data_IF_581727476800
#
_entry.id   IF_581727476800
#
_cell.length_a   1.000
_cell.length_b   1.000
_cell.length_c   1.000
_cell.angle_alpha   90.00
_cell.angle_beta   90.00
_cell.angle_gamma   90.00
#
_symmetry.space_group_name_H-M   'P 1'
#
loop_
_entity.id
_entity.type
_entity.pdbx_description
1 polymer ?
#
# COMPACT_ATOMS: atom_id res chain seq x y z
N UNK A 1 -26.05 3.33 2.34
CA UNK A 1 -25.44 4.08 1.39
C UNK A 1 -24.25 2.35 1.41
N UNK A 2 -23.88 2.06 0.04
CA UNK A 2 -23.43 1.48 -0.53
C UNK A 2 -21.46 1.61 0.34
N UNK A 3 -20.83 0.88 0.77
CA UNK A 3 -19.28 0.91 1.19
C UNK A 3 -18.48 1.42 0.16
N UNK A 4 -18.34 1.62 -0.92
CA UNK A 4 -17.96 2.35 -2.16
C UNK A 4 -18.38 3.63 -2.10
N UNK A 5 -19.83 3.80 -2.29
CA UNK A 5 -20.42 5.47 -2.13
C UNK A 5 -19.67 5.81 -0.72
N UNK A 6 -19.65 5.22 0.25
CA UNK A 6 -18.79 6.30 1.24
C UNK A 6 -17.66 6.18 1.24
N UNK A 7 -16.46 5.26 0.61
CA UNK A 7 -15.46 6.01 0.17
C UNK A 7 -15.28 6.76 -0.83
N UNK A 8 -15.72 6.85 -1.77
CA UNK A 8 -15.52 7.98 -3.04
C UNK A 8 -16.32 9.40 -2.66
N UNK A 9 -17.40 8.89 -1.76
CA UNK A 9 -17.80 10.75 -1.25
C UNK A 9 -17.14 11.11 -0.43
N UNK A 10 -16.77 10.31 0.78
CA UNK A 10 -15.40 11.38 1.71
C UNK A 10 -14.44 11.13 1.01
N UNK A 11 -13.35 10.83 -0.41
CA UNK A 11 -12.69 11.61 -0.79
C UNK A 11 -13.51 12.53 -1.50
N UNK A 12 -14.23 13.04 -2.04
CA UNK A 12 -14.91 13.68 -2.96
C UNK A 12 -14.69 15.24 -2.04
N UNK A 13 -15.42 14.99 -0.48
CA UNK A 13 -15.02 16.24 0.76
C UNK A 13 -13.81 16.43 0.67
N UNK A 14 -12.98 15.62 1.27
CA UNK A 14 -11.89 16.07 0.67
C UNK A 14 -11.14 16.91 0.00
N UNK A 15 -11.64 16.53 -1.16
CA UNK A 15 -11.10 17.34 -2.28
C UNK A 15 -11.40 18.68 -2.88
N UNK A 16 -13.01 18.90 -2.01
CA UNK A 16 -13.35 20.15 -2.03
C UNK A 16 -13.23 21.45 -1.11
N UNK A 17 -11.95 20.18 -0.29
CA UNK A 17 -11.39 21.07 0.78
C UNK A 17 -10.18 21.35 0.68
N UNK A 18 -9.21 20.87 -0.91
CA UNK A 18 -7.97 20.90 -1.56
C UNK A 18 -7.60 22.62 -2.04
N UNK A 19 -6.62 22.83 -0.71
CA UNK A 19 -6.06 24.53 -1.74
C UNK A 19 -6.55 25.23 -2.53
N UNK A 20 -7.08 26.28 -3.18
CA UNK A 20 -7.13 26.20 -4.37
C UNK A 20 -6.52 28.03 -4.53
N UNK A 21 -5.61 28.12 -5.94
CA UNK A 21 -4.86 28.65 -5.79
C UNK A 21 -4.99 29.63 -6.77
N UNK A 22 -6.68 29.72 -7.23
CA UNK A 22 -6.83 30.25 -7.92
C UNK A 22 -7.61 32.11 -7.50
N UNK A 23 -7.75 32.99 -8.07
CA UNK A 23 -8.60 34.73 -6.71
C UNK A 23 -9.44 34.97 -8.07
N UNK A 24 -10.63 34.78 -7.33
CA UNK A 24 -11.98 35.52 -8.07
C UNK A 24 -12.70 34.22 -8.21
N UNK A 25 -14.22 34.75 -8.72
CA UNK A 25 -15.27 33.87 -8.60
C UNK A 25 -15.68 33.08 -9.91
N UNK A 26 -14.73 33.18 -11.17
CA UNK A 26 -15.13 32.53 -12.42
C UNK A 26 -14.52 31.18 -12.27
N UNK A 27 -14.72 30.45 -11.52
CA UNK A 27 -14.05 29.31 -11.47
C UNK A 27 -14.74 28.10 -11.96
N UNK A 28 -14.75 27.37 -13.49
CA UNK A 28 -15.59 26.65 -13.98
C UNK A 28 -15.53 25.27 -13.27
N UNK A 29 -14.28 25.25 -12.77
CA UNK A 29 -14.29 23.61 -12.00
C UNK A 29 -14.01 24.31 -10.40
N UNK A 30 -14.30 22.80 -10.02
CA UNK A 30 -14.29 23.02 -8.20
C UNK A 30 -13.02 22.24 -7.87
N UNK A 31 -12.31 22.41 -7.53
CA UNK A 31 -11.26 21.18 -6.89
C UNK A 31 -11.43 20.07 -5.98
N UNK A 32 -13.32 19.64 -6.17
CA UNK A 32 -13.64 18.58 -5.91
C UNK A 32 -13.77 17.94 -7.30
N UNK A 33 -13.93 18.46 -8.53
CA UNK A 33 -14.01 17.99 -9.95
C UNK A 33 -12.62 17.88 -10.29
N UNK A 34 -11.65 18.92 -9.59
CA UNK A 34 -10.34 18.18 -10.49
C UNK A 34 -9.73 17.10 -9.36
N UNK A 35 -9.94 17.06 -8.06
CA UNK A 35 -9.44 16.14 -7.30
C UNK A 35 -9.78 14.66 -8.15
N UNK A 36 -11.32 14.92 -7.83
CA UNK A 36 -12.18 13.48 -8.82
C UNK A 36 -11.39 13.28 -10.00
N UNK A 37 -11.37 14.11 -10.69
CA UNK A 37 -11.13 13.75 -12.23
C UNK A 37 -9.75 13.14 -12.24
N UNK A 38 -8.96 13.18 -11.33
CA UNK A 38 -7.41 12.37 -11.21
C UNK A 38 -7.68 11.41 -10.39
N UNK A 39 -8.56 11.33 -9.59
CA UNK A 39 -8.59 10.05 -8.72
C UNK A 39 -9.31 9.08 -9.78
N UNK A 40 -10.42 9.00 -10.16
CA UNK A 40 -11.40 8.41 -11.43
C UNK A 40 -10.47 7.74 -12.11
N UNK A 41 -9.09 8.37 -13.04
CA UNK A 41 -8.00 7.65 -13.68
C UNK A 41 -7.35 6.82 -13.10
N UNK A 42 -7.09 6.45 -12.05
CA UNK A 42 -6.20 5.47 -11.16
C UNK A 42 -7.80 4.43 -10.82
N UNK A 43 -8.85 4.74 -10.05
CA UNK A 43 -9.88 3.59 -9.95
C UNK A 43 -10.51 3.07 -11.15
N UNK A 44 -10.47 3.73 -12.21
CA UNK A 44 -11.12 3.11 -13.36
C UNK A 44 -10.22 2.33 -14.00
N UNK A 45 -8.78 2.52 -13.45
CA UNK A 45 -7.56 1.73 -14.05
C UNK A 45 -7.20 2.12 -15.49
N UNK A 46 -7.87 3.77 -16.09
CA UNK A 46 -7.71 4.04 -17.08
C UNK A 46 -5.57 4.23 -17.74
N UNK A 47 -5.26 3.46 -19.08
CA UNK A 47 -3.79 3.93 -18.94
C UNK A 47 -3.53 5.16 -19.39
N UNK A 48 -4.27 6.77 -19.38
CA UNK A 48 -3.86 7.60 -19.19
C UNK A 48 -5.26 8.46 -18.74
N UNK A 49 -4.53 10.36 -18.20
CA UNK A 49 -5.24 11.07 -18.80
C UNK A 49 -6.53 11.35 -19.99
N UNK A 50 -5.55 11.32 -20.65
CA UNK A 50 -6.27 11.72 -22.32
C UNK A 50 -7.49 10.32 -22.64
N UNK A 51 -7.01 9.05 -22.51
CA UNK A 51 -7.39 8.41 -22.29
C UNK A 51 -8.98 7.95 -21.98
N UNK A 52 -8.94 8.65 -20.68
CA UNK A 52 -9.57 8.65 -19.59
C UNK A 52 -10.87 9.87 -19.75
N UNK A 53 -10.36 11.18 -19.94
CA UNK A 53 -11.51 12.12 -20.76
C UNK A 53 -11.69 11.73 -21.62
N UNK A 54 -11.36 11.11 -22.47
CA UNK A 54 -12.01 10.82 -23.91
C UNK A 54 -13.25 9.56 -23.89
N UNK A 55 -13.03 8.32 -22.83
CA UNK A 55 -13.79 7.87 -22.06
C UNK A 55 -15.42 8.61 -21.65
N UNK A 56 -14.86 9.82 -20.76
CA UNK A 56 -16.00 10.22 -20.28
C UNK A 56 -16.92 11.30 -20.97
N UNK A 57 -16.36 12.14 -22.07
CA UNK A 57 -16.33 12.72 -22.48
C UNK A 57 -17.34 11.95 -23.98
N UNK A 58 -17.13 10.95 -24.47
CA UNK A 58 -17.82 9.97 -25.30
C UNK A 58 -19.54 9.94 -24.75
N UNK A 59 -19.44 9.71 -23.60
CA UNK A 59 -20.70 9.37 -22.75
C UNK A 59 -21.61 10.83 -22.30
N UNK A 60 -21.38 11.95 -23.12
CA UNK A 60 -22.63 13.38 -22.84
C UNK A 60 -23.36 12.97 -23.63
N UNK A 61 -24.70 12.19 -23.22
CA UNK A 61 -25.94 12.39 -23.93
C UNK A 61 -26.64 13.67 -22.99
N UNK A 62 -27.75 14.25 -23.45
CA UNK A 62 -28.57 15.15 -22.87
C UNK A 62 -29.48 14.70 -21.66
N UNK A 63 -28.69 14.93 -20.23
CA UNK A 63 -28.87 14.20 -19.14
C UNK A 63 -27.46 13.91 -18.09
N UNK A 64 -27.91 13.16 -16.91
CA UNK A 64 -26.93 12.88 -15.70
C UNK A 64 -25.61 11.85 -16.37
N UNK A 65 -24.42 12.12 -15.93
CA UNK A 65 -23.15 11.61 -16.79
C UNK A 65 -23.04 10.57 -15.94
N UNK A 66 -21.94 9.64 -16.38
CA UNK A 66 -21.18 9.17 -14.81
C UNK A 66 -20.23 9.05 -14.17
N UNK A 67 -19.92 10.42 -14.85
CA UNK A 67 -18.53 11.07 -13.83
C UNK A 67 -19.52 11.95 -12.59
N UNK A 68 -21.28 12.73 -12.39
CA UNK A 68 -21.79 13.10 -12.05
C UNK A 68 -22.40 11.96 -11.04
N UNK A 69 -22.83 10.84 -11.95
CA UNK A 69 -23.77 10.03 -11.22
C UNK A 69 -22.63 8.67 -10.21
N UNK A 70 -21.48 8.56 -10.51
CA UNK A 70 -20.49 7.80 -10.21
C UNK A 70 -19.34 8.48 -8.89
N UNK A 71 -18.89 9.45 -9.82
CA UNK A 71 -17.77 10.31 -8.72
C UNK A 71 -18.42 11.75 -8.72
N UNK A 72 -18.97 12.17 -8.70
CA UNK A 72 -19.97 13.35 -8.04
C UNK A 72 -19.39 14.25 -8.76
N UNK A 73 -18.90 14.22 -10.15
CA UNK A 73 -18.40 15.81 -10.79
C UNK A 73 -19.65 15.81 -11.71
N UNK A 74 -19.24 17.48 -11.30
CA UNK A 74 -20.02 17.96 -12.66
C UNK A 74 -19.54 18.64 -13.68
N UNK A 75 -18.33 18.24 -14.19
CA UNK A 75 -17.70 18.58 -15.00
C UNK A 75 -16.35 17.86 -15.17
N UNK A 76 -15.58 17.54 -16.11
CA UNK A 76 -14.60 16.97 -16.42
C UNK A 76 -13.58 17.77 -16.97
N UNK A 77 -12.65 18.75 -15.68
CA UNK A 77 -11.57 19.70 -16.54
C UNK A 77 -10.56 18.40 -17.24
N UNK A 78 -9.79 19.42 -17.60
CA UNK A 78 -8.76 19.06 -18.90
C UNK A 78 -7.45 18.36 -18.32
N UNK A 79 -6.84 17.49 -18.71
CA UNK A 79 -5.77 16.96 -17.96
C UNK A 79 -4.66 18.05 -17.40
N UNK A 80 -4.17 19.17 -18.72
CA UNK A 80 -2.95 20.33 -18.06
C UNK A 80 -3.83 20.92 -16.95
N UNK A 81 -5.03 21.18 -16.85
CA UNK A 81 -5.83 22.28 -15.84
C UNK A 81 -5.83 21.17 -14.32
N UNK A 82 -5.98 19.29 -14.32
CA UNK A 82 -6.57 19.13 -12.79
C UNK A 82 -4.39 18.75 -12.84
N UNK A 83 -3.69 18.75 -13.33
CA UNK A 83 -2.09 18.77 -13.35
C UNK A 83 -1.47 20.15 -12.61
N UNK A 84 -1.92 21.33 -13.10
CA UNK A 84 -1.46 22.43 -12.67
C UNK A 84 -2.41 23.18 -11.45
N UNK A 85 -3.43 22.51 -11.08
CA UNK A 85 -4.24 22.57 -9.94
C UNK A 85 -3.75 22.14 -8.63
N UNK A 86 -3.39 20.79 -9.26
CA UNK A 86 -2.76 19.63 -8.33
C UNK A 86 -1.08 19.59 -7.79
N UNK A 87 -0.49 20.30 -8.75
CA UNK A 87 0.95 20.44 -8.24
C UNK A 87 1.10 21.48 -6.71
N UNK A 88 0.43 21.95 -6.53
CA UNK A 88 0.71 22.90 -5.33
C UNK A 88 -0.03 22.22 -4.19
N UNK A 89 -1.07 21.57 -4.11
CA UNK A 89 -1.48 20.82 -3.29
C UNK A 89 -0.33 19.64 -2.40
N UNK A 90 -0.84 19.66 -0.96
CA UNK A 90 0.32 18.96 0.08
C UNK A 90 -0.77 17.76 -0.31
N UNK A 91 0.48 16.63 -0.08
CA UNK A 91 0.12 15.30 -0.33
C UNK A 91 -0.60 14.72 0.64
N UNK A 92 -0.53 15.25 1.99
CA UNK A 92 -1.01 15.45 3.63
C UNK A 92 -2.58 15.13 2.80
N UNK A 93 -2.96 16.41 2.69
CA UNK A 93 -4.46 16.75 2.59
C UNK A 93 -5.02 15.22 2.33
N UNK A 94 -4.56 14.18 1.86
CA UNK A 94 -5.43 12.83 1.52
C UNK A 94 -5.15 11.83 2.63
N UNK A 95 -4.15 11.97 3.63
CA UNK A 95 -3.70 11.05 4.59
C UNK A 95 -4.87 10.75 5.06
N UNK A 96 -6.47 10.96 5.85
CA UNK A 96 -7.00 10.92 6.65
C UNK A 96 -8.03 9.51 5.52
N UNK A 97 -7.92 9.89 4.19
CA UNK A 97 -8.70 8.72 4.05
C UNK A 97 -8.02 7.72 3.62
N UNK A 98 -6.70 7.10 3.90
CA UNK A 98 -6.05 5.74 4.25
C UNK A 98 -6.92 5.12 5.67
N UNK A 99 -6.84 6.38 6.48
CA UNK A 99 -7.71 6.00 7.67
C UNK A 99 -9.37 5.83 8.04
N UNK A 100 -9.81 6.54 6.90
CA UNK A 100 -11.23 6.00 6.84
C UNK A 100 -11.51 4.83 6.47
N UNK A 101 -10.79 4.35 5.19
CA UNK A 101 -10.69 3.23 4.46
C UNK A 101 -10.22 1.83 5.49
N UNK A 102 -9.24 2.17 6.42
CA UNK A 102 -9.60 1.05 7.22
C UNK A 102 -10.68 1.34 8.23
N UNK A 103 -11.29 2.04 8.95
CA UNK A 103 -12.63 2.01 9.49
C UNK A 103 -13.42 1.51 8.60
N UNK A 104 -13.39 1.62 7.21
CA UNK A 104 -15.10 1.03 6.51
C UNK A 104 -14.61 -0.48 6.94
N UNK A 105 -13.43 -0.92 6.43
CA UNK A 105 -12.77 -2.45 6.43
C UNK A 105 -13.12 -3.00 7.50
N UNK A 106 -13.00 -2.31 9.00
CA UNK A 106 -13.27 -2.90 10.41
C UNK A 106 -14.84 -2.62 10.31
N UNK A 107 -15.23 -1.93 9.81
CA UNK A 107 -17.09 -1.50 10.21
C UNK A 107 -17.78 -3.23 9.40
N UNK A 108 -17.42 -3.53 8.09
CA UNK A 108 -17.42 -4.12 6.84
C UNK A 108 -17.05 -5.28 7.66
N UNK A 109 -16.47 -5.70 9.03
CA UNK A 109 -15.87 -7.36 9.21
C UNK A 109 -14.60 -7.60 8.73
N UNK A 110 -14.37 -6.86 7.38
CA UNK A 110 -13.19 -7.42 6.79
C UNK A 110 -12.20 -6.88 7.16
N UNK A 111 -11.43 -6.75 8.26
CA UNK A 111 -10.26 -6.46 9.31
C UNK A 111 -10.00 -7.71 9.84
N UNK A 112 -11.09 -8.72 10.36
CA UNK A 112 -11.00 -10.18 10.76
C UNK A 112 -9.92 -10.87 10.00
N UNK A 113 -9.82 -11.08 8.95
CA UNK A 113 -8.75 -11.53 8.05
C UNK A 113 -7.25 -11.15 8.03
N UNK A 114 -7.11 -9.90 8.80
CA UNK A 114 -5.62 -9.81 8.62
C UNK A 114 -5.28 -9.60 10.63
N UNK A 115 -5.99 -10.16 11.45
CA UNK A 115 -5.95 -10.39 12.89
C UNK A 115 -5.05 -11.82 12.74
N UNK A 116 -4.05 -11.59 13.64
CA UNK A 116 -2.77 -12.43 13.81
C UNK A 116 -2.31 -12.63 15.06
N UNK A 117 -1.79 -13.69 15.84
CA UNK A 117 -0.93 -13.63 16.85
C UNK A 117 -1.93 -13.19 18.42
N UNK A 118 -2.99 -13.50 17.75
CA UNK A 118 -4.53 -13.73 18.80
C UNK A 118 -5.21 -12.17 18.28
N UNK A 119 -4.66 -11.19 18.26
CA UNK A 119 -5.65 -10.19 18.11
C UNK A 119 -4.53 -9.13 17.36
N UNK A 120 -3.73 -8.75 17.14
CA UNK A 120 -2.76 -8.24 16.37
C UNK A 120 -3.23 -8.01 15.08
N UNK A 121 -2.76 -7.32 14.25
CA UNK A 121 -2.95 -6.84 12.85
C UNK A 121 -1.09 -6.21 12.58
N UNK A 122 -0.79 -6.95 11.16
CA UNK A 122 0.35 -6.68 10.71
C UNK A 122 0.59 -5.49 9.53
N UNK A 123 1.40 -4.39 9.94
CA UNK A 123 1.39 -3.56 9.20
C UNK A 123 3.12 -3.40 8.22
N UNK A 124 3.20 -4.04 7.18
CA UNK A 124 4.72 -4.27 6.53
C UNK A 124 4.73 -2.42 5.69
N UNK A 125 6.35 -2.03 6.41
CA UNK A 125 7.37 -1.48 6.05
C UNK A 125 8.01 -1.58 4.79
N UNK A 126 8.31 -0.68 3.83
CA UNK A 126 9.12 -1.35 2.78
C UNK A 126 8.96 -0.09 1.76
N UNK A 127 9.91 0.36 1.09
CA UNK A 127 10.66 1.30 0.11
C UNK A 127 9.99 0.79 -1.36
N UNK A 128 9.13 1.77 -2.24
CA UNK A 128 9.36 1.85 -3.66
C UNK A 128 9.72 2.93 -4.21
N UNK A 129 10.17 2.83 -5.49
CA UNK A 129 10.54 3.67 -6.59
C UNK A 129 9.06 3.78 -7.28
N UNK A 130 8.29 5.10 -7.72
CA UNK A 130 7.61 5.69 -8.37
C UNK A 130 7.51 6.24 -9.44
N UNK A 131 8.38 7.37 -9.70
CA UNK A 131 8.88 7.97 -10.69
C UNK A 131 10.28 7.83 -10.57
N UNK A 132 11.03 7.51 -12.30
CA UNK A 132 12.61 7.50 -12.46
C UNK A 132 12.61 8.65 -14.06
N UNK A 133 14.07 9.66 -14.19
CA UNK A 133 14.04 10.18 -15.49
C UNK A 133 16.25 10.50 -15.57
N UNK A 134 16.15 10.34 -16.41
CA UNK A 134 17.33 10.93 -16.85
C UNK A 134 17.33 12.25 -17.23
N UNK A 135 15.96 13.06 -17.52
CA UNK A 135 15.63 14.71 -17.68
C UNK A 135 14.64 14.97 -17.16
N UNK A 136 13.62 14.31 -16.53
CA UNK A 136 13.19 15.49 -16.03
C UNK A 136 12.96 15.20 -14.34
N UNK A 137 13.34 15.94 -13.74
CA UNK A 137 13.44 16.23 -12.59
C UNK A 137 12.99 17.81 -12.00
N UNK A 138 12.61 17.71 -10.62
CA UNK A 138 12.08 18.69 -9.78
C UNK A 138 13.18 18.47 -8.31
N UNK A 139 12.69 19.93 -7.75
CA UNK A 139 13.32 20.26 -6.40
C UNK A 139 13.58 18.80 -5.44
N UNK A 140 12.56 18.32 -5.82
CA UNK A 140 11.71 17.46 -4.67
C UNK A 140 12.69 15.66 -5.25
N UNK A 141 13.49 15.64 -6.15
CA UNK A 141 13.90 14.36 -6.73
C UNK A 141 15.20 14.25 -5.65
N UNK A 142 15.80 12.94 -5.48
CA UNK A 142 16.36 12.37 -4.96
C UNK A 142 17.50 11.93 -6.46
N UNK A 143 18.65 11.86 -6.31
CA UNK A 143 20.12 11.27 -7.32
C UNK A 143 20.30 10.41 -6.75
N UNK A 144 21.11 9.57 -8.21
CA UNK A 144 21.89 8.93 -7.79
C UNK A 144 22.56 8.64 -9.00
N UNK A 145 24.03 8.57 -9.50
CA UNK A 145 25.37 8.40 -10.65
C UNK A 145 24.91 6.66 -10.72
N UNK A 146 24.55 6.91 -12.25
CA UNK A 146 24.55 5.67 -13.21
C UNK A 146 26.33 5.14 -13.19
N UNK A 147 26.28 3.70 -14.11
CA UNK A 147 27.51 3.46 -14.38
C UNK A 147 27.82 4.10 -15.22
N UNK A 148 28.83 5.26 -15.75
CA UNK A 148 28.41 5.90 -16.88
C UNK A 148 28.59 6.89 -16.93
N UNK A 149 28.21 7.89 -15.39
CA UNK A 149 28.19 9.20 -14.83
C UNK A 149 26.96 9.75 -15.06
N UNK A 150 26.10 9.31 -15.96
CA UNK A 150 24.99 10.05 -15.83
C UNK A 150 24.00 9.96 -14.36
N UNK A 151 23.38 11.38 -14.44
CA UNK A 151 22.66 11.58 -13.58
C UNK A 151 21.45 10.68 -13.36
N UNK A 152 20.82 10.25 -12.58
CA UNK A 152 18.62 9.06 -12.41
C UNK A 152 18.30 10.46 -11.56
N UNK A 153 17.58 11.00 -11.63
CA UNK A 153 16.42 11.55 -11.15
C UNK A 153 15.33 10.59 -10.41
N UNK A 154 15.20 10.12 -9.25
CA UNK A 154 13.71 9.42 -8.97
C UNK A 154 13.02 9.96 -7.61
N UNK A 155 11.80 9.65 -7.55
CA UNK A 155 10.97 9.46 -6.33
C UNK A 155 10.70 8.38 -5.89
N UNK A 156 10.75 8.17 -4.31
CA UNK A 156 10.25 7.44 -3.78
C UNK A 156 9.68 7.60 -2.74
N UNK A 157 9.03 6.83 -2.29
CA UNK A 157 8.26 6.61 -0.89
C UNK A 157 8.28 5.27 -0.36
N UNK A 158 8.08 5.27 1.21
CA UNK A 158 7.88 4.51 2.37
C UNK A 158 6.53 4.04 2.10
N UNK A 159 5.91 2.96 2.03
CA UNK A 159 4.37 2.48 1.70
C UNK A 159 4.56 1.90 3.57
N UNK A 160 3.17 2.14 3.76
CA UNK A 160 2.70 1.12 4.98
C UNK A 160 1.76 0.24 4.48
N UNK A 161 1.09 -1.04 4.74
CA UNK A 161 0.35 -1.61 4.24
C UNK A 161 0.29 -2.58 4.94
N UNK A 162 -1.24 -3.20 5.12
CA UNK A 162 -1.70 -4.49 6.11
C UNK A 162 -1.53 -5.51 5.29
N UNK A 163 -0.98 -6.45 5.94
CA UNK A 163 -0.69 -8.06 5.84
C UNK A 163 -0.92 -8.98 6.31
N UNK A 164 -1.52 -9.62 5.72
CA UNK A 164 -1.39 -11.24 6.62
C UNK A 164 -1.14 -12.67 6.04
N UNK A 165 -0.22 -13.36 6.69
CA UNK A 165 0.13 -14.70 6.35
C UNK A 165 -1.42 -15.53 6.14
N UNK A 166 -1.09 -16.36 4.79
CA UNK A 166 -2.53 -17.16 4.41
C UNK A 166 -3.26 -16.28 3.12
N UNK A 167 -3.36 -14.67 3.38
CA UNK A 167 -4.61 -13.83 2.75
C UNK A 167 -3.85 -12.83 1.90
N UNK A 168 -4.20 -13.23 0.47
CA UNK A 168 -3.47 -12.27 -0.18
C UNK A 168 -4.27 -10.84 -0.65
N UNK A 169 -4.54 -10.51 0.06
CA UNK A 169 -5.04 -8.98 -0.43
C UNK A 169 -4.44 -8.29 0.70
N UNK A 170 -3.97 -6.84 0.53
CA UNK A 170 -3.11 -6.11 1.40
C UNK A 170 -4.09 -4.82 1.24
N UNK A 171 -4.37 -3.68 2.25
CA UNK A 171 -4.48 -2.65 2.26
C UNK A 171 -3.55 -1.70 2.67
N UNK A 172 -2.77 -0.73 1.57
CA UNK A 172 -2.46 0.41 1.62
C UNK A 172 -3.04 1.63 2.35
N UNK A 173 -1.68 2.02 3.60
CA UNK A 173 -1.91 2.72 4.18
C UNK A 173 -1.52 4.33 3.86
N UNK A 174 -1.58 5.04 4.53
CA UNK A 174 -0.71 6.59 4.07
C UNK A 174 0.77 6.36 3.58
N UNK A 175 1.00 6.74 2.82
CA UNK A 175 2.63 6.29 2.50
C UNK A 175 3.39 7.36 2.70
N UNK A 176 4.66 7.66 3.32
CA UNK A 176 5.54 8.71 3.44
C UNK A 176 6.38 8.75 2.42
N UNK A 177 6.86 10.04 1.83
CA UNK A 177 7.94 10.16 0.76
C UNK A 177 8.79 10.79 1.03
N UNK A 178 9.69 9.93 0.54
CA UNK A 178 11.61 9.98 0.85
C UNK A 178 11.83 11.29 -0.04
N UNK A 179 11.98 12.65 0.31
CA UNK A 179 12.42 13.42 -0.17
C UNK A 179 14.17 13.94 0.16
N UNK A 180 14.75 14.72 -0.56
CA UNK A 180 16.07 15.63 -0.11
C UNK A 180 15.52 16.15 1.44
N UNK A 181 16.21 16.23 1.90
CA UNK A 181 16.16 17.65 3.46
C UNK A 181 17.11 18.33 3.17
N UNK A 182 16.61 19.94 2.91
CA UNK A 182 17.45 20.85 2.37
C UNK A 182 17.86 21.09 3.72
N UNK A 183 19.38 21.30 3.14
CA UNK A 183 20.56 21.84 4.16
C UNK A 183 21.49 20.69 4.30
N UNK A 184 20.93 19.39 3.69
CA UNK A 184 21.99 17.86 4.32
C UNK A 184 22.34 17.42 2.70
N UNK A 185 23.32 17.20 3.10
CA UNK A 185 24.54 16.54 2.42
C UNK A 185 23.94 15.04 2.31
N UNK A 186 23.17 14.15 2.83
CA UNK A 186 22.31 13.35 2.76
C UNK A 186 20.99 12.97 2.39
N UNK A 187 20.85 12.17 1.17
CA UNK A 187 19.51 12.05 1.12
C UNK A 187 18.71 11.49 2.24
N UNK A 188 17.30 11.76 2.35
CA UNK A 188 16.39 11.21 3.14
C UNK A 188 16.54 9.21 2.63
N UNK A 189 16.30 8.69 3.84
CA UNK A 189 15.95 7.62 4.03
C UNK A 189 14.64 6.76 4.39
N UNK A 190 14.72 5.64 4.20
CA UNK A 190 13.89 4.74 4.25
C UNK A 190 13.74 4.79 5.96
N UNK A 191 14.53 4.29 6.90
CA UNK A 191 14.44 4.59 8.52
C UNK A 191 14.05 5.58 8.95
N UNK A 192 13.96 6.77 8.52
CA UNK A 192 14.07 8.43 8.75
C UNK A 192 12.14 8.33 8.23
N UNK A 193 11.82 7.87 7.04
CA UNK A 193 10.59 8.17 6.31
C UNK A 193 9.72 7.19 7.62
N UNK A 194 10.11 5.85 7.84
CA UNK A 194 8.95 5.14 8.65
C UNK A 194 9.21 5.58 9.76
N UNK A 195 10.38 5.80 10.45
CA UNK A 195 10.32 7.09 12.07
C UNK A 195 9.01 8.03 12.05
N UNK A 196 9.17 8.97 10.73
CA UNK A 196 7.78 10.26 10.90
C UNK A 196 7.03 9.39 10.54
N UNK A 197 6.65 8.64 9.38
CA UNK A 197 5.41 8.06 10.05
C UNK A 197 4.78 7.19 11.03
N UNK A 198 5.61 7.03 11.93
CA UNK A 198 5.67 6.17 13.22
C UNK A 198 4.57 7.93 14.10
N UNK A 199 5.87 8.81 13.77
CA UNK A 199 5.28 9.52 14.65
C UNK A 199 3.89 10.67 14.31
N UNK A 200 3.65 10.45 12.85
CA UNK A 200 2.29 10.99 12.10
C UNK A 200 1.33 10.24 12.71
N UNK A 201 1.26 9.01 12.60
CA UNK A 201 0.62 7.84 11.79
C UNK A 201 0.38 7.09 13.10
N UNK A 202 1.15 6.51 13.74
CA UNK A 202 1.71 5.53 14.52
C UNK A 202 0.21 5.23 15.55
N UNK A 203 0.08 6.25 16.63
CA UNK A 203 -1.04 6.92 17.48
C UNK A 203 -2.56 6.48 16.74
N UNK A 204 -3.04 6.48 15.63
CA UNK A 204 -3.80 6.45 15.32
C UNK A 204 -4.37 5.11 14.62
N UNK A 205 -3.53 4.35 14.69
CA UNK A 205 -3.64 2.43 14.86
C UNK A 205 -3.02 1.81 15.60
N UNK A 206 -3.00 2.40 17.01
CA UNK A 206 -2.40 1.56 18.23
C UNK A 206 -3.32 1.06 18.49
N UNK A 207 -5.10 1.70 18.48
CA UNK A 207 -6.12 0.42 18.59
C UNK A 207 -6.26 -0.60 18.04
N UNK A 208 -5.85 -1.07 16.97
CA UNK A 208 -5.54 -2.13 16.16
C UNK A 208 -4.73 -3.22 16.83
N UNK A 209 -3.49 -2.57 17.87
CA UNK A 209 -2.65 -3.26 18.21
C UNK A 209 -1.47 -4.08 17.28
N UNK A 210 -0.68 -2.70 16.73
CA UNK A 210 -0.32 -2.83 15.51
C UNK A 210 0.87 -4.68 15.72
N UNK A 211 1.87 -4.75 14.59
CA UNK A 211 3.05 -5.20 15.06
C UNK A 211 3.55 -5.24 13.75
N UNK A 212 4.35 -4.10 13.38
CA UNK A 212 5.62 -3.51 12.14
C UNK A 212 6.19 -4.62 12.10
N UNK A 213 6.26 -4.69 10.20
CA UNK A 213 6.67 -5.43 9.80
C UNK A 213 8.25 -4.86 8.93
N UNK A 214 9.20 -5.04 8.41
CA UNK A 214 10.16 -4.64 7.61
C UNK A 214 11.22 -5.68 7.68
N UNK A 215 12.20 -4.89 6.40
CA UNK A 215 13.67 -5.86 6.14
C UNK A 215 14.63 -5.80 7.63
N UNK A 216 15.75 -6.04 7.27
CA UNK A 216 16.99 -5.28 7.96
C UNK A 216 17.28 -4.13 8.03
N UNK A 217 16.75 -2.82 7.72
CA UNK A 217 17.29 -1.68 7.22
C UNK A 217 16.51 -1.04 8.34
N UNK A 218 14.80 -2.06 9.00
CA UNK A 218 14.13 -1.73 10.22
C UNK A 218 14.71 -1.82 11.29
N UNK A 219 15.46 -2.65 11.50
CA UNK A 219 15.64 -3.60 12.68
C UNK A 219 16.67 -2.64 13.71
N UNK A 220 16.82 -1.73 13.68
CA UNK A 220 17.96 -0.80 14.11
C UNK A 220 16.74 -0.09 15.72
N UNK A 221 17.76 0.18 16.55
CA UNK A 221 17.17 0.63 18.08
C UNK A 221 16.05 1.52 17.94
N UNK A 222 16.71 2.77 17.06
CA UNK A 222 16.12 4.12 16.80
C UNK A 222 14.63 3.78 16.19
N UNK A 223 14.64 2.98 15.20
CA UNK A 223 13.17 2.48 14.16
C UNK A 223 12.53 1.70 15.51
N UNK A 224 12.82 0.57 16.58
CA UNK A 224 12.75 -0.12 17.46
C UNK A 224 11.70 0.64 18.19
N UNK A 225 12.17 2.00 19.05
CA UNK A 225 12.02 3.02 19.97
C UNK A 225 11.11 3.66 19.32
N UNK A 226 10.83 3.92 18.03
CA UNK A 226 9.76 4.72 17.98
C UNK A 226 8.59 4.16 17.74
N UNK A 227 8.37 2.60 17.36
CA UNK A 227 7.39 1.50 17.18
C UNK A 227 6.54 1.25 18.69
N UNK A 228 7.65 1.54 19.46
CA UNK A 228 6.97 1.15 21.12
C UNK A 228 6.32 2.26 21.59
N UNK A 229 7.24 3.50 21.39
CA UNK A 229 6.75 4.83 21.65
C UNK A 229 5.20 5.20 20.99
N UNK A 230 5.04 4.66 19.44
CA UNK A 230 3.43 4.84 18.79
C UNK A 230 2.77 3.80 19.29
N UNK A 231 2.28 3.34 20.47
CA UNK A 231 2.02 2.00 20.92
C UNK A 231 2.44 0.75 19.83
N UNK A 232 3.04 0.21 19.46
CA UNK A 232 2.45 -0.98 18.48
C UNK A 232 3.82 -2.04 19.09
N UNK A 233 3.87 -3.05 18.16
CA UNK A 233 5.00 -3.83 18.58
C UNK A 233 5.84 -4.23 17.30
N UNK A 234 6.48 -5.10 17.08
CA UNK A 234 8.13 -4.73 15.70
C UNK A 234 8.49 -6.37 15.91
N UNK A 235 8.24 -6.73 14.36
CA UNK A 235 8.98 -8.04 14.13
C UNK A 235 9.77 -7.48 12.88
N UNK A 236 11.23 -7.08 12.76
CA UNK A 236 12.17 -7.04 12.19
C UNK A 236 12.66 -8.43 11.61
N UNK A 237 12.86 -8.06 10.37
CA UNK A 237 14.01 -9.16 9.80
C UNK A 237 15.12 -8.61 10.51
N UNK A 238 16.71 -9.70 11.00
CA UNK A 238 17.94 -9.09 11.58
C UNK A 238 18.59 -10.07 10.55
N UNK A 239 19.32 -9.95 9.93
CA UNK A 239 20.71 -10.96 9.25
C UNK A 239 21.82 -10.50 10.08
N UNK A 240 22.46 -11.80 10.27
CA UNK A 240 23.78 -11.71 10.45
C UNK A 240 24.53 -10.70 10.64
N UNK A 241 24.98 -10.21 9.15
CA UNK A 241 25.90 -9.52 8.83
C UNK A 241 25.87 -7.93 9.22
N UNK A 242 24.50 -7.71 9.46
CA UNK A 242 24.15 -6.14 10.04
C UNK A 242 24.20 -5.56 11.51
N UNK A 243 24.18 -7.47 12.36
CA UNK A 243 24.08 -7.46 13.91
C UNK A 243 24.86 -8.14 14.26
N UNK A 244 25.73 -8.20 14.11
CA UNK A 244 27.39 -9.14 15.12
C UNK A 244 26.92 -9.01 16.54
N UNK A 245 27.01 -8.41 17.68
CA UNK A 245 26.53 -8.21 18.65
C UNK A 245 25.93 -9.37 19.13
N UNK A 246 24.17 -9.44 17.61
CA UNK A 246 23.26 -10.70 18.57
C UNK A 246 23.93 -12.20 17.87
N UNK A 247 25.05 -11.78 16.34
CA UNK A 247 25.49 -13.78 16.38
C UNK A 247 26.66 -14.18 17.08
N UNK A 248 27.31 -12.70 17.87
CA UNK A 248 28.48 -12.93 18.64
C UNK A 248 27.46 -13.69 20.35
N UNK A 249 26.58 -12.87 20.67
CA UNK A 249 25.86 -13.64 21.75
C UNK A 249 25.14 -15.10 21.44
N UNK A 250 24.66 -15.23 20.87
CA UNK A 250 24.03 -16.23 20.42
C UNK A 250 25.29 -17.57 19.89
N UNK A 251 26.50 -17.04 19.90
CA UNK A 251 27.77 -17.91 20.01
C UNK A 251 27.99 -18.97 21.44
N UNK A 252 27.80 -20.54 21.49
CA UNK A 252 27.81 -21.11 22.71
C UNK A 252 26.88 -21.16 23.37
N UNK A 253 25.41 -20.92 22.70
CA UNK A 253 24.23 -21.14 23.77
C UNK A 253 23.78 -22.61 22.47
N UNK A 254 23.26 -22.91 23.63
CA UNK A 254 22.23 -24.05 23.00
C UNK A 254 21.20 -23.89 23.18
N UNK A 255 20.59 -23.10 21.62
CA UNK A 255 18.71 -22.79 21.16
C UNK A 255 17.87 -23.58 21.46
N UNK A 256 16.58 -23.53 22.70
CA UNK A 256 15.48 -24.06 22.44
C UNK A 256 15.01 -24.09 20.88
N UNK A 257 14.41 -25.37 20.06
CA UNK A 257 14.15 -25.74 18.96
C UNK A 257 13.25 -26.32 18.94
N UNK A 258 11.87 -26.21 17.90
CA UNK A 258 11.37 -27.10 17.71
C UNK A 258 10.97 -27.32 16.02
N UNK A 259 10.99 -28.38 15.79
CA UNK A 259 10.97 -29.21 14.01
C UNK A 259 9.38 -29.69 13.90
N UNK A 260 8.78 -28.79 12.94
CA UNK A 260 7.57 -29.37 12.46
C UNK A 260 8.01 -30.12 10.70
N UNK A 261 7.53 -31.17 10.47
CA UNK A 261 7.36 -31.27 9.16
C UNK A 261 6.37 -31.01 8.40
N UNK A 262 6.07 -30.38 7.43
CA UNK A 262 5.11 -30.17 6.52
C UNK A 262 4.75 -30.93 5.16
N UNK A 263 3.48 -31.02 4.52
CA UNK A 263 3.98 -31.44 3.53
C UNK A 263 2.87 -30.36 2.71
N UNK A 264 3.61 -29.78 1.80
CA UNK A 264 2.81 -28.52 0.67
C UNK A 264 2.86 -29.08 -0.55
N UNK A 265 1.49 -29.77 -1.02
CA UNK A 265 1.53 -30.62 -2.36
C UNK A 265 2.33 -31.70 -1.97
N UNK A 266 3.15 -32.25 -3.08
CA UNK A 266 4.13 -33.07 -3.75
C UNK A 266 5.22 -33.36 -2.34
N UNK A 267 5.57 -31.87 -1.98
CA UNK A 267 6.81 -31.91 -1.23
C UNK A 267 6.89 -31.81 0.00
N UNK A 268 7.59 -32.32 0.80
CA UNK A 268 7.59 -32.21 2.58
C UNK A 268 9.08 -31.67 2.61
N UNK A 269 8.78 -30.77 3.58
CA UNK A 269 9.41 -29.83 4.25
C UNK A 269 9.37 -30.07 5.23
N UNK A 270 10.92 -29.70 5.81
CA UNK A 270 11.16 -29.88 7.62
C UNK A 270 11.33 -28.07 7.92
N UNK A 271 10.30 -27.72 8.72
CA UNK A 271 10.98 -26.10 9.05
C UNK A 271 11.40 -26.45 10.59
N UNK A 272 12.74 -25.76 11.06
CA UNK A 272 13.12 -25.67 12.09
C UNK A 272 13.16 -24.60 12.59
N UNK A 273 12.68 -24.28 13.74
CA UNK A 273 12.91 -22.93 14.71
C UNK A 273 13.55 -22.72 16.07
N UNK A 274 14.12 -22.22 16.12
CA UNK A 274 15.08 -21.42 16.90
C UNK A 274 14.82 -20.28 17.31
N UNK A 275 14.74 -19.88 18.69
CA UNK A 275 14.87 -18.47 19.66
C UNK A 275 15.62 -18.47 20.87
N UNK A 276 15.73 -17.13 21.03
CA UNK A 276 16.23 -16.91 22.44
C UNK A 276 15.69 -15.48 23.03
N UNK A 277 15.27 -15.43 24.36
CA UNK A 277 14.67 -14.04 25.16
C UNK A 277 15.85 -13.30 25.25
N UNK A 278 15.62 -11.73 25.69
CA UNK A 278 16.59 -11.04 26.43
C UNK A 278 17.68 -11.21 25.87
N UNK A 279 17.86 -10.88 24.42
CA UNK A 279 19.11 -10.69 22.98
C UNK A 279 19.72 -9.01 23.18
N UNK A 280 20.76 -8.64 23.41
CA UNK A 280 20.81 -7.31 23.35
C UNK A 280 21.12 -6.93 21.78
N UNK A 281 19.91 -6.17 21.80
CA UNK A 281 20.03 -5.68 19.99
C UNK A 281 21.67 -4.98 19.59
N UNK A 282 22.57 -4.51 20.24
CA UNK A 282 23.39 -3.76 19.85
C UNK A 282 24.55 -3.60 20.96
N UNK A 283 25.50 -2.95 21.05
CA UNK A 283 26.77 -2.81 21.98
C UNK A 283 26.51 -1.58 22.74
N UNK A 284 26.43 -1.93 24.19
CA UNK A 284 26.25 -0.67 24.93
C UNK A 284 25.37 -0.49 26.13
N UNK A 285 25.69 0.13 27.49
CA UNK A 285 24.70 0.41 28.55
C UNK A 285 23.53 0.75 27.96
N UNK A 286 22.81 1.56 27.02
CA UNK A 286 21.46 1.57 26.61
C UNK A 286 20.66 0.56 25.27
N UNK A 287 21.60 -0.70 25.33
CA UNK A 287 21.47 -1.25 24.17
C UNK A 287 19.86 -2.04 25.17
N UNK A 288 18.73 -1.61 23.81
CA UNK A 288 17.90 -2.68 24.33
C UNK A 288 17.90 -4.20 23.92
N UNK A 289 16.95 -4.52 24.38
CA UNK A 289 16.87 -6.33 24.79
C UNK A 289 15.63 -6.64 23.83
N UNK A 290 15.98 -7.33 23.02
CA UNK A 290 14.62 -8.06 22.22
C UNK A 290 14.49 -9.88 22.17
N UNK A 291 13.42 -9.89 21.60
CA UNK A 291 13.45 -11.53 21.68
C UNK A 291 13.79 -12.00 19.96
N UNK A 292 14.61 -12.40 19.77
CA UNK A 292 15.28 -13.43 18.81
C UNK A 292 14.61 -14.51 18.92
N UNK A 293 14.52 -14.98 16.55
CA UNK A 293 14.27 -16.00 16.33
C UNK A 293 14.87 -16.62 14.69
N UNK A 294 14.70 -17.28 14.39
CA UNK A 294 14.95 -18.16 12.90
C UNK A 294 14.05 -19.13 12.74
N UNK A 295 13.91 -18.96 11.71
CA UNK A 295 13.22 -20.19 10.76
C UNK A 295 14.51 -20.76 9.80
N UNK A 296 14.70 -21.56 9.48
CA UNK A 296 14.65 -22.55 8.33
C UNK A 296 14.34 -23.76 7.58
N UNK A 297 14.01 -23.67 6.52
CA UNK A 297 13.26 -24.86 5.73
C UNK A 297 14.06 -25.58 4.96
N UNK A 298 14.09 -26.93 5.05
CA UNK A 298 14.79 -27.90 4.10
C UNK A 298 14.16 -28.63 3.69
N UNK A 299 14.38 -29.08 2.22
CA UNK A 299 13.81 -29.99 1.12
C UNK A 299 14.17 -31.40 1.60
N UNK A 300 12.72 -32.47 1.25
CA UNK A 300 13.00 -33.89 1.55
C UNK A 300 14.61 -34.21 1.08
N UNK A 301 15.80 -33.75 0.43
CA UNK A 301 17.23 -34.02 0.08
C UNK A 301 17.66 -33.36 1.49
N UNK A 302 17.23 -32.63 2.43
CA UNK A 302 18.15 -31.88 3.27
C UNK A 302 18.44 -30.80 3.05
N UNK A 303 18.21 -30.26 1.91
CA UNK A 303 18.73 -28.77 1.02
C UNK A 303 17.83 -27.72 1.41
N UNK A 304 18.61 -26.73 2.30
CA UNK A 304 18.21 -25.83 2.90
C UNK A 304 17.75 -24.75 1.47
N UNK A 305 16.13 -24.59 1.69
CA UNK A 305 15.22 -24.04 0.59
C UNK A 305 14.59 -22.29 1.09
N UNK A 306 14.81 -22.18 2.67
CA UNK A 306 14.50 -20.98 3.26
C UNK A 306 15.31 -20.86 4.54
N UNK A 307 15.85 -19.69 4.95
CA UNK A 307 16.70 -18.90 6.20
C UNK A 307 16.29 -17.69 6.21
N UNK A 308 16.02 -17.39 7.61
CA UNK A 308 15.69 -15.76 8.13
C UNK A 308 16.00 -15.77 9.54
N UNK A 309 16.29 -14.44 9.72
CA UNK A 309 15.96 -14.61 11.34
C UNK A 309 15.44 -13.52 11.57
N UNK A 310 14.65 -13.23 13.11
CA UNK A 310 13.88 -11.77 13.16
C UNK A 310 14.29 -11.97 14.47
N UNK A 311 14.60 -10.31 15.02
CA UNK A 311 13.84 -9.47 15.89
C UNK A 311 12.19 -9.09 16.27
N UNK A 312 11.94 -9.20 17.66
CA UNK A 312 10.67 -8.94 18.45
C UNK A 312 10.34 -8.52 19.17
N UNK A 313 9.93 -7.56 20.17
CA UNK A 313 9.36 -7.33 21.48
C UNK A 313 8.56 -7.90 22.23
N UNK A 314 7.67 -9.11 20.95
CA UNK A 314 6.53 -9.84 21.43
C UNK A 314 7.53 -11.02 22.00
N UNK A 315 6.93 -11.82 22.94
CA UNK A 315 7.64 -13.24 23.40
C UNK A 315 7.42 -14.24 22.26
N UNK A 316 8.65 -14.67 22.16
CA UNK A 316 9.53 -16.04 21.27
C UNK A 316 9.20 -17.23 21.97
N UNK A 317 8.72 -18.19 21.96
CA UNK A 317 8.67 -19.32 22.75
C UNK A 317 7.76 -20.28 22.05
N UNK A 318 8.03 -21.66 22.36
CA UNK A 318 7.54 -22.76 21.51
C UNK A 318 6.24 -22.74 21.39
N UNK A 319 5.15 -21.92 21.58
CA UNK A 319 3.79 -21.44 21.67
C UNK A 319 3.98 -20.58 20.56
N UNK A 320 4.75 -19.90 20.68
CA UNK A 320 4.18 -18.31 19.72
C UNK A 320 5.66 -18.33 18.76
N UNK A 321 6.57 -19.26 18.22
CA UNK A 321 7.48 -18.79 17.30
C UNK A 321 7.26 -19.50 15.30
N UNK A 322 6.50 -20.59 15.93
CA UNK A 322 6.04 -20.71 14.65
C UNK A 322 5.22 -19.72 14.26
N UNK A 323 4.02 -19.14 14.37
CA UNK A 323 3.15 -18.01 14.19
C UNK A 323 3.55 -16.40 14.03
N UNK A 324 4.92 -16.63 15.03
CA UNK A 324 5.63 -15.17 14.55
C UNK A 324 6.67 -15.07 13.27
N UNK A 325 6.99 -16.38 13.16
CA UNK A 325 8.10 -16.78 12.19
C UNK A 325 7.02 -16.96 10.58
N UNK A 326 5.93 -16.72 10.69
CA UNK A 326 4.56 -16.71 9.66
C UNK A 326 4.47 -15.13 9.44
N UNK A 327 4.30 -14.84 10.11
CA UNK A 327 4.06 -13.03 10.85
C UNK A 327 5.12 -12.36 9.83
N UNK A 328 6.46 -12.57 9.81
CA UNK A 328 7.87 -12.40 10.03
C UNK A 328 8.28 -12.29 8.42
N UNK A 329 7.43 -13.24 7.73
CA UNK A 329 7.88 -13.88 6.52
C UNK A 329 6.75 -13.27 5.40
N UNK A 330 5.50 -12.88 6.15
CA UNK A 330 4.66 -12.10 5.48
C UNK A 330 4.65 -10.82 4.95
N UNK A 331 5.50 -9.87 5.42
CA UNK A 331 6.61 -8.71 4.90
C UNK A 331 6.30 -9.28 3.67
N UNK A 332 7.21 -9.82 3.02
CA UNK A 332 7.29 -10.32 1.44
C UNK A 332 5.62 -9.87 0.80
N UNK A 333 4.28 -9.43 1.60
CA UNK A 333 3.23 -9.09 0.84
C UNK A 333 3.12 -7.69 0.21
N UNK A 334 3.90 -7.10 0.63
CA UNK A 334 4.17 -5.22 0.35
C UNK A 334 4.83 -5.87 -0.91
N UNK A 335 6.06 -6.21 -1.09
CA UNK A 335 6.35 -6.33 -2.73
C UNK A 335 5.39 -7.16 -3.64
N UNK A 336 5.13 -8.29 -3.45
CA UNK A 336 4.55 -8.83 -4.19
C UNK A 336 2.87 -8.90 -4.69
N UNK A 337 2.63 -8.90 -3.09
CA UNK A 337 0.40 -8.07 -3.21
C UNK A 337 0.32 -6.77 -3.81
N UNK A 338 1.13 -5.63 -3.52
CA UNK A 338 1.55 -4.54 -3.51
C UNK A 338 1.71 -3.83 -4.50
N UNK A 339 3.45 -3.17 -4.60
CA UNK A 339 3.99 -2.93 -5.48
C UNK A 339 3.77 -3.49 -6.78
N UNK A 340 4.17 -4.99 -6.89
CA UNK A 340 3.54 -5.77 -8.09
C UNK A 340 2.69 -5.88 -8.61
N UNK A 341 0.81 -5.55 -7.58
CA UNK A 341 -0.22 -5.21 -8.63
C UNK A 341 -0.21 -3.49 -8.98
N UNK A 342 0.76 -2.55 -7.97
CA UNK A 342 0.45 -1.39 -8.49
C UNK A 342 1.24 -1.08 -9.61
N UNK A 343 2.30 -1.50 -10.04
CA UNK A 343 3.23 -1.69 -10.92
C UNK A 343 2.85 -1.95 -12.17
N UNK A 344 2.26 -3.35 -12.00
CA UNK A 344 1.77 -4.70 -13.32
C UNK A 344 0.32 -4.87 -13.34
N UNK A 345 -0.63 -4.42 -12.54
CA UNK A 345 -1.68 -4.94 -12.19
C UNK A 345 -2.80 -3.96 -13.13
N UNK A 346 -2.49 -2.91 -13.75
CA UNK A 346 -3.48 -2.12 -14.48
C UNK A 346 -3.58 -0.30 -13.57
N UNK A 347 -2.55 -0.60 -12.03
CA UNK A 347 -2.68 1.38 -11.89
C UNK A 347 -1.31 1.90 -12.22
N UNK A 348 -0.11 0.91 -12.89
CA UNK A 348 0.89 2.09 -13.91
C UNK A 348 1.49 3.01 -12.98
N UNK A 349 1.59 2.41 -11.54
CA UNK A 349 2.21 3.24 -10.44
C UNK A 349 3.27 4.23 -11.16
N UNK A 350 3.85 3.12 -11.76
CA UNK A 350 5.37 4.01 -12.40
C UNK A 350 5.73 4.42 -13.81
N UNK A 351 4.26 4.37 -14.40
CA UNK A 351 3.90 5.33 -15.34
C UNK A 351 3.89 7.00 -15.07
N UNK A 352 4.65 8.28 -15.81
CA UNK A 352 4.97 9.22 -15.87
C UNK A 352 2.80 10.15 -15.63
N UNK A 353 2.17 10.09 -14.96
CA UNK A 353 0.79 10.58 -15.40
C UNK A 353 0.92 12.29 -14.70
N UNK A 354 2.09 12.90 -14.41
CA UNK A 354 2.52 14.08 -14.01
C UNK A 354 3.42 14.40 -13.19
N UNK A 355 4.46 15.09 -13.42
CA UNK A 355 5.47 15.25 -12.92
C UNK A 355 5.42 16.80 -11.63
N UNK A 356 5.38 17.53 -12.16
CA UNK A 356 5.42 19.08 -11.35
C UNK A 356 6.29 19.77 -11.19
N UNK A 357 5.67 20.61 -10.67
CA UNK A 357 7.16 21.06 -9.57
C UNK A 357 7.18 21.11 -8.25
N UNK A 358 5.95 20.85 -7.96
CA UNK A 358 6.12 21.11 -6.29
C UNK A 358 5.46 19.17 -5.75
N UNK A 359 4.39 19.25 -5.37
CA UNK A 359 3.47 17.97 -5.19
C UNK A 359 2.78 17.02 -6.08
N UNK A 360 2.99 17.62 -7.54
CA UNK A 360 1.95 16.61 -8.12
C UNK A 360 1.77 15.35 -8.13
N UNK A 361 3.85 14.95 -8.46
CA UNK A 361 3.79 13.65 -8.90
C UNK A 361 3.33 13.01 -7.53
N UNK A 362 3.85 13.04 -6.15
CA UNK A 362 3.33 12.78 -5.26
C UNK A 362 1.70 12.78 -5.12
N UNK A 363 0.77 13.55 -5.17
CA UNK A 363 -0.34 13.33 -5.25
C UNK A 363 -0.56 12.77 -6.33
N UNK A 364 -0.61 12.79 -7.42
CA UNK A 364 -1.02 11.62 -8.50
C UNK A 364 -0.35 9.99 -7.49
N UNK A 365 0.91 9.64 -6.80
CA UNK A 365 1.02 8.40 -6.10
C UNK A 365 0.17 8.11 -5.50
N UNK A 366 -0.26 9.04 -4.43
CA UNK A 366 -1.11 8.83 -3.42
C UNK A 366 -2.70 8.82 -3.88
N UNK A 367 -3.23 9.09 -4.79
CA UNK A 367 -4.37 8.76 -5.29
C UNK A 367 -4.71 7.47 -5.87
N UNK A 368 -3.65 7.09 -6.62
CA UNK A 368 -3.26 5.62 -7.03
C UNK A 368 -3.33 4.94 -5.76
N UNK A 369 -2.57 4.94 -4.76
CA UNK A 369 -2.79 3.87 -3.86
C UNK A 369 -3.94 4.45 -3.19
N UNK A 370 -4.58 5.02 -3.07
CA UNK A 370 -5.98 5.61 -2.74
C UNK A 370 -7.01 4.30 -3.62
N UNK A 371 -6.86 4.47 -4.77
CA UNK A 371 -7.77 3.84 -5.88
C UNK A 371 -7.39 2.35 -5.48
N UNK A 372 -6.11 1.78 -5.20
CA UNK A 372 -5.82 0.51 -5.19
C UNK A 372 -6.63 -0.08 -3.26
N UNK A 373 -6.36 1.25 -2.59
CA UNK A 373 -6.98 0.98 -0.90
C UNK A 373 -8.48 0.82 -1.01
N UNK A 374 -9.18 1.16 -2.22
CA UNK A 374 -10.48 1.63 -2.15
C UNK A 374 -11.41 0.21 -2.87
N UNK A 375 -10.43 -0.54 -3.63
CA UNK A 375 -10.75 -1.41 -4.59
C UNK A 375 -10.57 -2.60 -3.54
N UNK A 376 -9.61 -2.59 -2.76
CA UNK A 376 -9.74 -3.71 -1.87
C UNK A 376 -10.28 -4.31 -0.83
N UNK A 377 -10.48 -2.67 -0.03
CA UNK A 377 -11.74 -2.61 0.96
C UNK A 377 -12.92 -2.99 0.30
N UNK A 378 -13.72 -2.95 -0.98
CA UNK A 378 -14.79 -3.28 -1.61
C UNK A 378 -14.61 -4.40 -1.77
N UNK A 379 -13.40 -5.23 -2.44
CA UNK A 379 -13.24 -6.50 -2.51
C UNK A 379 -13.34 -7.46 -1.04
N UNK A 380 -13.15 -6.96 0.09
CA UNK A 380 -13.09 -7.72 1.33
C UNK A 380 -14.67 -7.32 1.80
N UNK A 381 -15.38 -6.14 1.76
CA UNK A 381 -17.14 -5.79 2.33
C UNK A 381 -17.71 -5.84 1.43
N UNK A 382 -17.99 -6.12 0.19
CA UNK A 382 -18.60 -5.61 -0.69
C UNK A 382 -19.34 -6.80 -1.52
N UNK A 383 -19.74 -7.81 -1.38
CA UNK A 383 -20.39 -8.86 -1.99
C UNK A 383 -20.47 -8.50 -3.71
N UNK A 384 -20.88 -7.35 -3.92
CA UNK A 384 -21.47 -7.32 -4.93
C UNK A 384 -20.06 -7.32 -5.85
N UNK A 385 -19.20 -6.27 -5.30
CA UNK A 385 -17.81 -6.43 -6.23
C UNK A 385 -16.91 -7.17 -6.49
N UNK A 386 -17.26 -8.33 -5.71
CA UNK A 386 -16.59 -9.13 -5.56
C UNK A 386 -17.69 -10.69 -6.52
N UNK A 387 -18.77 -10.60 -6.42
CA UNK A 387 -19.68 -10.98 -7.83
C UNK A 387 -19.05 -10.33 -9.31
N UNK A 388 -18.83 -9.50 -9.05
CA UNK A 388 -19.04 -8.76 -10.46
C UNK A 388 -17.38 -9.36 -11.00
N UNK A 389 -16.60 -9.05 -10.11
CA UNK A 389 -14.45 -9.76 -10.40
C UNK A 389 -15.00 -11.07 -10.81
N UNK A 390 -15.45 -11.98 -10.06
CA UNK A 390 -15.53 -13.50 -10.54
C UNK A 390 -16.31 -13.51 -11.54
N UNK A 391 -17.99 -12.81 -11.68
CA UNK A 391 -18.26 -12.86 -13.29
C UNK A 391 -17.23 -12.76 -14.62
N UNK A 392 -16.36 -11.69 -13.99
CA UNK A 392 -15.49 -11.31 -15.31
C UNK A 392 -14.04 -12.76 -15.46
N UNK A 393 -14.33 -13.53 -14.63
CA UNK A 393 -12.81 -14.45 -14.11
C UNK A 393 -11.31 -14.20 -14.46
N UNK A 394 -11.47 -12.24 -13.83
CA UNK A 394 -9.89 -11.87 -13.79
C UNK A 394 -10.61 -10.74 -13.39
N UNK A 395 -9.34 -10.22 -12.58
CA UNK A 395 -9.97 -8.34 -12.57
C UNK A 395 -9.13 -6.98 -13.34
N UNK A 396 -8.39 -7.79 -14.54
CA UNK A 396 -8.06 -7.08 -16.04
C UNK A 396 -9.18 -7.30 -16.40
N UNK A 397 -9.68 -7.98 -16.57
CA UNK A 397 -11.17 -7.99 -17.71
C UNK A 397 -12.52 -7.33 -16.70
N UNK A 398 -12.43 -7.06 -15.69
CA UNK A 398 -13.18 -6.54 -15.06
C UNK A 398 -13.34 -4.90 -14.70
N UNK A 399 -12.00 -4.59 -14.69
CA UNK A 399 -11.64 -3.31 -15.26
C UNK A 399 -11.87 -2.87 -16.74
N UNK A 400 -11.63 -3.65 -17.73
CA UNK A 400 -11.83 -3.27 -18.87
C UNK A 400 -13.41 -3.74 -19.16
N UNK A 401 -14.56 -4.55 -18.85
CA UNK A 401 -15.95 -4.20 -18.61
C UNK A 401 -16.13 -2.98 -18.36
N UNK A 402 -15.82 -2.86 -17.16
CA UNK A 402 -16.45 -1.56 -16.34
C UNK A 402 -15.98 -0.67 -17.26
N UNK A 403 -15.13 -0.35 -17.56
CA UNK A 403 -14.58 0.81 -18.66
C UNK A 403 -15.46 1.02 -20.03
N UNK A 404 -15.73 -0.28 -20.70
CA UNK A 404 -16.38 -0.27 -21.68
C UNK A 404 -18.00 -0.12 -21.46
N UNK A 405 -18.44 -0.57 -20.38
CA UNK A 405 -20.28 -0.23 -20.17
C UNK A 405 -20.30 1.03 -20.13
N UNK A 406 -19.24 2.10 -19.43
CA UNK A 406 -19.44 3.25 -18.91
C UNK A 406 -19.60 4.14 -19.92
N UNK A 407 -19.17 3.65 -21.28
CA UNK A 407 -18.73 4.48 -22.37
C UNK A 407 -20.41 4.39 -22.99
N UNK A 408 -21.18 3.34 -22.71
CA UNK A 408 -22.44 3.50 -23.85
C UNK A 408 -23.60 3.91 -22.71
N UNK A 409 -23.35 2.90 -21.53
CA UNK A 409 -24.52 3.50 -20.30
C UNK A 409 -24.31 3.86 -19.30
N UNK A 410 -25.34 5.22 -18.98
CA UNK A 410 -25.04 5.60 -17.51
C UNK A 410 -26.02 4.81 -16.68
N UNK A 411 -25.55 4.89 -15.26
CA UNK A 411 -25.37 4.32 -14.03
C UNK A 411 -25.88 5.26 -13.18
N UNK A 412 -27.31 5.18 -12.58
CA UNK A 412 -27.58 5.95 -11.12
C UNK A 412 -26.44 5.96 -10.20
N UNK A 413 -25.98 4.72 -9.79
CA UNK A 413 -24.95 4.48 -8.60
C UNK A 413 -23.66 3.28 -9.01
N UNK A 414 -22.69 3.31 -8.17
CA UNK A 414 -21.87 2.41 -8.33
C UNK A 414 -22.76 0.71 -7.95
N UNK A 415 -23.69 0.37 -7.36
CA UNK A 415 -24.55 -0.77 -6.59
C UNK A 415 -25.17 -0.84 -8.01
N UNK A 416 -25.66 0.10 -9.17
CA UNK A 416 -26.59 -0.40 -10.43
C UNK A 416 -25.65 -0.80 -11.33
N UNK A 417 -24.05 -0.37 -11.39
CA UNK A 417 -23.04 -0.61 -12.69
C UNK A 417 -22.28 -1.92 -11.92
N UNK A 418 -22.54 -2.30 -10.55
CA UNK A 418 -21.44 -3.30 -10.37
C UNK A 418 -22.99 -4.71 -10.74
N UNK A 419 -24.35 -4.46 -9.94
CA UNK A 419 -25.45 -5.18 -10.66
C UNK A 419 -25.07 -5.52 -11.81
N UNK A 420 -25.32 -4.89 -12.68
CA UNK A 420 -25.30 -5.04 -14.35
C UNK A 420 -24.02 -6.01 -14.50
N UNK A 421 -22.82 -5.60 -13.83
CA UNK A 421 -21.48 -6.31 -14.42
C UNK A 421 -21.54 -7.83 -13.27
N UNK A 422 -22.06 -7.64 -12.63
CA UNK A 422 -22.32 -9.26 -11.30
C UNK A 422 -23.66 -10.04 -12.05
N UNK A 423 -24.69 -9.48 -13.13
CA UNK A 423 -26.03 -10.58 -13.55
C UNK A 423 -26.19 -10.23 -14.64
N UNK A 424 -25.56 -9.14 -15.44
CA UNK A 424 -25.54 -9.70 -17.06
C UNK A 424 -25.79 -10.58 -17.24
N UNK A 425 -26.75 -11.03 -18.46
CA UNK A 425 -26.53 -12.53 -19.09
C UNK A 425 -25.83 -12.42 -20.35
N UNK A 426 -25.24 -13.27 -21.34
CA UNK A 426 -24.27 -13.17 -22.36
C UNK A 426 -25.30 -12.72 -23.10
N UNK A 427 -25.42 -12.27 -24.25
CA UNK A 427 -26.66 -12.05 -24.99
C UNK A 427 -26.57 -13.40 -25.58
N UNK A 428 -28.23 -13.46 -25.59
CA UNK A 428 -28.36 -15.31 -26.39
C UNK A 428 -27.73 -14.83 -27.89
N UNK A 429 -27.31 -16.13 -28.62
CA UNK A 429 -27.00 -16.03 -29.73
C UNK A 429 -28.18 -15.62 -30.48
N UNK A 430 -28.28 -14.82 -31.94
CA UNK A 430 -28.88 -14.60 -32.72
C UNK A 430 -29.75 -15.91 -33.50
N UNK A 431 -30.85 -15.90 -33.16
CA UNK A 431 -31.09 -17.52 -34.10
C UNK A 431 -30.84 -17.83 -35.12
#
# INVERSE_FOLDING_TARGET
MGTLEDLVSGLRETCAGLPDKRRGKNSHYTMADIGMAAFSVFFMQSPSFLAHQRQLADGHGHGRSNCETLFGMTQVPSDNHVRDMLDPVPPECFHARFSHAVQVLEAGGGLTAFRRLGHHVLIAFDGTEYFRSAKLHCPRCSTRKRSGGTIEYFHSLMAATLVAPGHNRVVPLQPEFVVPQDGHDKQDCESRAARRWLAAHGASYARLDPVYLGDDLYSRQPVCQAVRAAGGHFLFVCKPSSHPTIEEYLTGIELPELINRVKHGRQRLTHTYRWLGDVPLRDGADAMTVNWLMIEIRNAAGEVTYRNSFITDLPANRDTVVELAACGRARWKIENESFNTLKTKGYNLEHNFGHGTQHLSAVLAILNLLAFAFHTVADLTYDLWSQAINKAGARSRFFEHLRSITVFLVFPSWHSLLTTLAFAKPPSQPP
#
